data_IF_027668523546
#
_entry.id   IF_027668523546
#
_cell.length_a   1.000
_cell.length_b   1.000
_cell.length_c   1.000
_cell.angle_alpha   90.00
_cell.angle_beta   90.00
_cell.angle_gamma   90.00
#
_symmetry.space_group_name_H-M   'P 1'
#
loop_
_entity.id
_entity.type
_entity.pdbx_description
1 polymer ?
#
# COMPACT_ATOMS: atom_id res chain seq x y z
N UNK A 1 7.95 26.09 -37.44
CA UNK A 1 8.46 26.55 -36.16
C UNK A 1 7.49 25.72 -35.11
N UNK A 2 7.80 24.47 -34.45
CA UNK A 2 7.47 23.40 -33.98
C UNK A 2 8.25 23.74 -32.48
N UNK A 3 7.55 23.78 -31.68
CA UNK A 3 7.32 23.74 -30.07
C UNK A 3 8.05 22.47 -29.63
N UNK A 4 9.03 21.53 -29.22
CA UNK A 4 9.40 20.27 -28.59
C UNK A 4 9.15 21.15 -26.71
N UNK A 5 8.17 20.38 -26.72
CA UNK A 5 7.98 20.50 -25.09
C UNK A 5 6.50 19.35 -24.60
N UNK A 6 5.80 19.72 -25.30
CA UNK A 6 4.41 18.59 -24.70
C UNK A 6 5.24 17.26 -24.80
N UNK A 7 6.15 16.98 -23.65
CA UNK A 7 5.86 15.30 -22.92
C UNK A 7 4.90 15.34 -22.30
N UNK A 8 3.95 14.43 -22.79
CA UNK A 8 2.47 14.27 -22.19
C UNK A 8 3.00 13.54 -20.50
N UNK A 9 2.82 14.81 -19.74
CA UNK A 9 2.94 13.96 -18.40
C UNK A 9 1.85 13.66 -17.69
N UNK A 10 0.83 12.83 -18.41
CA UNK A 10 0.17 11.45 -18.24
C UNK A 10 0.80 10.75 -17.13
N UNK A 11 1.12 10.71 -16.10
CA UNK A 11 2.06 10.29 -15.23
C UNK A 11 0.65 9.65 -13.85
N UNK A 12 1.04 8.31 -13.14
CA UNK A 12 0.34 8.42 -12.20
C UNK A 12 0.91 8.32 -11.34
N UNK A 13 1.05 9.08 -10.29
CA UNK A 13 1.50 9.15 -9.11
C UNK A 13 0.94 8.40 -8.12
N UNK A 14 1.68 7.65 -7.26
CA UNK A 14 1.61 6.84 -5.94
C UNK A 14 2.77 7.08 -5.13
N UNK A 15 1.81 7.99 -4.41
CA UNK A 15 2.13 8.29 -2.71
C UNK A 15 2.74 6.87 -1.51
N UNK A 16 3.54 6.94 -1.07
CA UNK A 16 3.66 5.77 -0.07
C UNK A 16 3.99 6.31 1.29
N UNK A 17 3.59 5.20 2.73
CA UNK A 17 4.07 5.91 3.96
C UNK A 17 3.97 4.50 4.17
N UNK A 18 5.09 3.97 5.31
CA UNK A 18 5.48 3.00 5.74
C UNK A 18 5.00 3.19 6.98
N UNK A 19 3.95 2.16 8.00
CA UNK A 19 3.78 2.31 8.96
C UNK A 19 3.95 1.11 9.94
N UNK A 20 3.99 0.73 11.00
CA UNK A 20 3.98 -0.26 11.77
C UNK A 20 3.01 -0.02 13.02
N UNK A 21 1.85 -0.97 13.32
CA UNK A 21 1.18 -1.76 14.28
C UNK A 21 1.41 -2.49 15.26
N UNK A 22 1.36 -2.44 16.28
CA UNK A 22 1.40 -3.50 17.40
C UNK A 22 0.22 -3.09 18.17
N UNK A 23 -0.63 -4.14 18.88
CA UNK A 23 -1.22 -4.41 20.52
C UNK A 23 -0.80 -4.19 21.07
N UNK A 24 -0.72 -3.97 22.61
CA UNK A 24 -0.13 -4.38 23.81
C UNK A 24 -0.71 -5.22 24.45
N UNK A 25 -2.59 -5.49 24.28
CA UNK A 25 -3.49 -6.24 24.88
C UNK A 25 -3.42 -8.04 24.02
N UNK A 26 -2.47 -7.62 22.82
CA UNK A 26 -2.15 -9.23 21.89
C UNK A 26 -0.98 -9.29 21.45
N UNK A 27 -0.27 -9.55 22.29
CA UNK A 27 1.45 -9.84 22.24
C UNK A 27 1.90 -10.91 21.00
N UNK A 28 0.83 -12.19 20.95
CA UNK A 28 0.76 -13.03 20.06
C UNK A 28 1.21 -12.53 18.74
N UNK A 29 0.35 -11.52 18.48
CA UNK A 29 0.59 -11.06 16.71
C UNK A 29 1.75 -10.31 16.60
N UNK A 30 2.40 -10.05 17.37
CA UNK A 30 3.35 -9.35 17.24
C UNK A 30 3.18 -7.99 16.63
N UNK A 31 4.65 -6.87 16.26
CA UNK A 31 4.50 -5.99 15.20
C UNK A 31 3.81 -6.14 14.32
N UNK A 32 3.36 -5.38 13.14
CA UNK A 32 3.18 -5.81 11.78
C UNK A 32 3.44 -4.54 11.15
N UNK A 33 4.06 -4.83 9.84
CA UNK A 33 4.75 -3.89 9.06
C UNK A 33 3.56 -3.44 8.35
N UNK A 34 3.53 -2.37 7.75
CA UNK A 34 2.68 -1.93 6.66
C UNK A 34 2.96 -0.91 5.81
N UNK A 35 2.86 -0.59 4.44
CA UNK A 35 3.22 0.13 3.74
C UNK A 35 1.51 0.38 3.41
N UNK A 36 1.38 1.29 3.59
CA UNK A 36 0.18 2.59 3.23
C UNK A 36 0.42 2.81 1.63
N UNK A 37 -0.76 2.93 0.59
CA UNK A 37 -0.48 3.27 -0.97
C UNK A 37 -1.42 4.27 -1.27
N UNK A 38 -1.32 5.46 -1.82
CA UNK A 38 -2.43 6.19 -2.27
C UNK A 38 -1.87 6.67 -3.64
N UNK A 39 -2.93 5.87 -4.73
CA UNK A 39 -2.36 6.35 -6.21
C UNK A 39 -3.46 7.56 -6.49
N UNK A 40 -2.70 8.60 -7.05
CA UNK A 40 -3.32 9.77 -7.49
C UNK A 40 -3.78 9.39 -8.70
N UNK A 41 -5.15 8.57 -8.87
CA UNK A 41 -6.01 8.60 -10.42
C UNK A 41 -7.48 9.28 -10.26
N UNK A 42 -7.17 10.45 -10.90
CA UNK A 42 -8.70 10.48 -11.16
C UNK A 42 -9.46 9.96 -12.54
N UNK A 43 -10.43 9.22 -12.32
CA UNK A 43 -10.93 8.62 -13.19
C UNK A 43 -12.51 9.15 -12.67
N UNK A 44 -13.18 10.28 -14.28
CA UNK A 44 -13.96 10.68 -14.20
C UNK A 44 -15.10 9.62 -14.84
N UNK A 45 -16.30 9.67 -13.98
CA UNK A 45 -16.84 8.68 -15.03
C UNK A 45 -17.81 9.42 -16.19
N UNK A 46 -18.26 8.78 -17.13
CA UNK A 46 -19.33 10.17 -17.91
C UNK A 46 -20.66 10.14 -17.78
N UNK A 47 -20.96 9.73 -16.31
CA UNK A 47 -22.24 10.31 -16.13
C UNK A 47 -23.04 11.38 -15.42
N UNK A 48 -23.64 12.65 -16.28
CA UNK A 48 -24.14 13.75 -16.14
C UNK A 48 -24.47 13.81 -14.60
N UNK A 49 -25.32 12.86 -13.92
CA UNK A 49 -26.17 12.82 -12.73
C UNK A 49 -25.67 13.22 -11.71
N UNK A 50 -25.88 14.23 -10.72
CA UNK A 50 -25.54 14.48 -9.48
C UNK A 50 -25.65 12.99 -8.82
N UNK A 51 -24.65 12.33 -8.17
CA UNK A 51 -24.53 11.37 -7.90
C UNK A 51 -24.31 10.19 -8.22
N UNK A 52 -23.37 10.08 -9.67
CA UNK A 52 -22.59 9.19 -10.33
C UNK A 52 -21.53 8.88 -9.08
N UNK A 53 -21.60 7.56 -8.86
CA UNK A 53 -20.84 6.93 -8.02
C UNK A 53 -19.65 6.97 -8.42
N UNK A 54 -18.46 7.66 -7.58
CA UNK A 54 -17.07 7.37 -7.71
C UNK A 54 -16.73 5.73 -7.42
N UNK A 55 -16.90 5.35 -8.53
CA UNK A 55 -16.35 3.97 -8.32
C UNK A 55 -14.97 3.47 -8.30
N UNK A 56 -13.74 3.25 -7.30
CA UNK A 56 -12.81 3.57 -7.42
C UNK A 56 -12.20 2.43 -8.06
N UNK A 57 -11.69 2.45 -9.56
CA UNK A 57 -11.13 1.25 -10.11
C UNK A 57 -10.42 0.67 -9.71
N UNK A 58 -9.42 1.64 -8.86
CA UNK A 58 -7.87 0.87 -8.30
C UNK A 58 -8.28 -0.16 -7.26
N UNK A 59 -9.37 0.37 -6.13
CA UNK A 59 -9.79 -0.40 -5.07
C UNK A 59 -10.79 -2.24 -5.81
N UNK A 60 -11.75 -1.81 -7.09
CA UNK A 60 -12.57 -3.07 -7.34
C UNK A 60 -11.24 -4.13 -8.64
N UNK A 61 -10.25 -2.80 -8.76
CA UNK A 61 -9.42 -4.14 -9.56
C UNK A 61 -8.54 -4.90 -8.72
N UNK A 62 -7.91 -4.35 -7.43
CA UNK A 62 -7.32 -5.00 -6.40
C UNK A 62 -8.10 -5.88 -5.55
N UNK A 63 -9.63 -5.68 -5.40
CA UNK A 63 -10.21 -6.98 -4.65
C UNK A 63 -10.67 -7.88 -5.79
N UNK A 64 -10.55 -7.41 -7.28
CA UNK A 64 -10.56 -9.00 -8.31
C UNK A 64 -9.08 -9.68 -8.14
N UNK A 65 -8.17 -8.98 -7.61
CA UNK A 65 -6.81 -9.72 -8.04
C UNK A 65 -6.49 -10.47 -6.19
N UNK A 66 -7.61 -10.49 -6.07
CA UNK A 66 -7.57 -11.08 -4.23
C UNK A 66 -6.83 -10.21 -2.95
N UNK A 67 -7.03 -9.23 -3.17
CA UNK A 67 -7.23 -8.10 -2.06
C UNK A 67 -8.45 -7.97 -1.21
N UNK A 68 -8.23 -8.02 0.24
CA UNK A 68 -9.63 -8.03 0.98
C UNK A 68 -9.71 -6.58 1.10
N UNK A 69 -11.36 -6.83 1.68
CA UNK A 69 -11.93 -5.00 2.15
C UNK A 69 -10.72 -4.97 3.71
N UNK A 70 -10.95 -3.78 4.43
CA UNK A 70 -10.10 -3.74 5.46
C UNK A 70 -11.59 -2.30 6.48
N UNK A 71 -12.14 -3.51 6.77
CA UNK A 71 -13.38 -2.87 7.41
C UNK A 71 -12.75 -1.57 9.21
N UNK A 72 -11.47 -2.60 9.91
CA UNK A 72 -10.84 -1.96 10.73
C UNK A 72 -9.25 -2.21 10.98
N UNK A 73 -8.61 -0.95 11.36
CA UNK A 73 -7.24 -0.73 11.58
C UNK A 73 -7.00 -1.46 12.91
N UNK A 74 -6.74 -2.83 12.85
CA UNK A 74 -6.03 -3.19 14.00
C UNK A 74 -5.32 -4.36 13.73
N UNK A 75 -4.57 -5.35 14.38
CA UNK A 75 -3.73 -6.17 13.84
C UNK A 75 -4.43 -7.32 13.65
N UNK A 76 -5.48 -7.82 14.68
CA UNK A 76 -6.00 -9.21 14.71
C UNK A 76 -6.92 -9.09 12.66
N UNK A 77 -7.12 -7.98 12.35
CA UNK A 77 -7.48 -7.72 10.85
C UNK A 77 -6.67 -7.69 10.07
N UNK A 78 -5.51 -7.07 10.27
CA UNK A 78 -4.20 -6.97 9.20
C UNK A 78 -3.58 -8.08 9.09
N UNK A 79 -3.74 -9.13 10.17
CA UNK A 79 -2.90 -10.72 9.99
C UNK A 79 -3.96 -11.94 9.37
N UNK A 80 -5.02 -11.00 9.50
CA UNK A 80 -6.34 -12.21 8.57
C UNK A 80 -6.53 -11.62 7.01
N UNK A 81 -5.71 -10.90 6.93
CA UNK A 81 -5.58 -10.19 5.12
C UNK A 81 -5.22 -11.53 4.43
N UNK A 82 -6.14 -11.56 3.27
CA UNK A 82 -5.61 -12.68 2.11
C UNK A 82 -3.85 -12.22 1.69
N UNK A 83 -3.39 -13.50 1.51
CA UNK A 83 -1.76 -13.51 0.82
C UNK A 83 -1.84 -13.76 -0.46
N UNK A 84 -1.83 -13.22 -1.68
CA UNK A 84 -2.09 -13.23 -3.23
C UNK A 84 -0.58 -13.72 -3.92
N UNK A 85 -0.96 -14.99 -4.00
CA UNK A 85 0.45 -15.38 -4.46
C UNK A 85 1.35 -15.05 -5.20
N UNK A 86 0.80 -14.39 -6.47
CA UNK A 86 1.34 -13.69 -7.25
C UNK A 86 2.62 -12.00 -6.87
N UNK A 87 1.79 -11.77 -5.82
CA UNK A 87 2.59 -10.43 -4.74
C UNK A 87 3.52 -10.65 -4.39
N UNK A 88 4.64 -9.96 -4.37
CA UNK A 88 5.94 -9.72 -3.48
C UNK A 88 6.09 -8.11 -3.18
N UNK A 89 7.31 -8.67 -2.44
CA UNK A 89 7.76 -6.98 -1.58
C UNK A 89 9.64 -7.17 -1.93
N UNK A 90 10.08 -6.02 -2.26
CA UNK A 90 11.50 -6.67 -2.72
C UNK A 90 12.04 -5.30 -1.61
N UNK A 91 13.19 -5.41 -0.70
CA UNK A 91 13.62 -4.33 -0.36
C UNK A 91 15.09 -4.32 -0.91
N UNK A 92 15.96 -3.21 -1.40
CA UNK A 92 17.33 -3.21 -1.46
C UNK A 92 18.20 -3.76 -0.31
N UNK A 93 19.19 -3.66 -0.89
CA UNK A 93 20.61 -4.23 0.28
C UNK A 93 20.72 -2.98 1.32
N UNK A 94 20.36 -1.71 1.23
CA UNK A 94 20.27 -0.88 2.29
C UNK A 94 18.89 -0.83 2.67
N UNK A 95 17.88 -1.55 2.58
CA UNK A 95 16.46 -1.74 3.11
C UNK A 95 16.22 0.29 2.55
N UNK A 96 16.71 0.91 2.11
CA UNK A 96 15.97 2.70 1.61
C UNK A 96 14.94 2.16 0.48
N UNK A 97 14.97 1.63 -0.55
CA UNK A 97 14.25 1.30 -1.65
C UNK A 97 13.08 -0.19 -1.22
N UNK A 98 11.74 0.22 -1.40
CA UNK A 98 10.62 -0.98 -2.01
C UNK A 98 10.59 -1.18 -2.98
N UNK A 99 10.30 -1.94 -3.17
CA UNK A 99 9.62 -2.32 -4.75
C UNK A 99 8.55 -3.51 -4.08
N UNK A 100 7.47 -3.36 -4.56
CA UNK A 100 6.30 -4.22 -4.55
C UNK A 100 5.83 -4.41 -6.12
N UNK A 101 5.59 -5.78 -5.75
CA UNK A 101 5.25 -6.14 -7.93
C UNK A 101 4.03 -7.39 -8.06
N UNK A 102 3.40 -7.62 -8.50
CA UNK A 102 2.60 -8.62 -9.15
C UNK A 102 3.02 -9.00 -10.28
N UNK A 103 2.68 -9.50 -11.42
CA UNK A 103 2.59 -9.21 -12.95
C UNK A 103 3.95 -8.39 -13.34
N UNK A 104 3.54 -7.08 -13.03
CA UNK A 104 4.13 -5.72 -12.94
C UNK A 104 4.21 -5.05 -11.96
N UNK A 105 5.57 -4.49 -11.89
CA UNK A 105 5.70 -3.19 -10.42
C UNK A 105 3.89 -2.58 -10.41
N UNK A 106 4.08 -2.46 -8.91
CA UNK A 106 3.12 -1.79 -8.86
C UNK A 106 3.38 -0.58 -7.68
N UNK A 107 4.63 -1.01 -6.98
CA UNK A 107 5.29 0.38 -6.37
C UNK A 107 6.48 0.26 -6.38
N UNK A 108 7.41 1.09 -6.74
CA UNK A 108 8.70 1.29 -6.32
C UNK A 108 9.29 2.44 -6.22
N UNK A 109 9.31 2.61 -4.64
CA UNK A 109 9.91 4.09 -3.78
C UNK A 109 11.08 3.65 -2.68
N UNK A 110 11.47 5.14 -2.56
CA UNK A 110 12.15 5.24 -1.50
C UNK A 110 11.34 5.22 -0.38
N UNK A 111 12.04 4.46 0.45
CA UNK A 111 11.40 4.72 2.04
C UNK A 111 12.22 5.75 2.57
N UNK A 112 13.34 5.93 2.20
CA UNK A 112 14.04 7.17 3.07
C UNK A 112 14.20 6.62 4.53
N UNK A 113 14.54 7.77 5.47
CA UNK A 113 14.12 7.62 6.74
C UNK A 113 13.02 7.62 7.44
N UNK A 114 11.40 7.52 6.21
CA UNK A 114 10.54 7.51 6.64
C UNK A 114 9.74 6.12 7.31
N UNK A 115 10.69 5.09 7.19
CA UNK A 115 10.51 3.91 7.88
C UNK A 115 10.37 3.72 9.79
N UNK A 116 9.16 3.52 10.34
CA UNK A 116 9.12 4.04 11.66
C UNK A 116 10.00 3.13 12.31
N UNK A 117 10.72 3.22 13.40
CA UNK A 117 11.06 2.52 14.74
C UNK A 117 10.35 0.80 14.64
N UNK A 118 10.97 0.00 14.19
CA UNK A 118 10.83 -1.46 14.79
C UNK A 118 9.59 -1.90 13.15
N UNK A 119 9.99 -0.80 12.16
CA UNK A 119 8.84 -1.52 10.88
C UNK A 119 9.86 -2.44 10.18
N UNK A 120 11.50 -2.35 9.77
CA UNK A 120 11.73 -3.21 9.08
C UNK A 120 12.14 -4.82 10.29
N UNK A 121 12.09 -4.58 11.54
CA UNK A 121 12.00 -5.78 12.51
C UNK A 121 10.95 -6.56 12.33
N UNK A 122 9.70 -5.98 11.96
CA UNK A 122 8.34 -6.44 12.41
C UNK A 122 8.47 -7.42 10.75
N UNK A 123 8.88 -6.54 9.72
CA UNK A 123 8.45 -7.38 8.13
C UNK A 123 9.72 -8.70 8.27
N UNK A 124 11.35 -8.44 8.46
CA UNK A 124 11.34 -9.33 8.60
C UNK A 124 11.36 -10.56 9.49
N UNK A 125 10.70 -10.16 10.66
CA UNK A 125 10.20 -11.47 11.38
C UNK A 125 9.09 -12.03 10.89
N UNK A 126 8.21 -11.51 10.18
CA UNK A 126 6.91 -12.18 9.75
C UNK A 126 7.10 -12.36 8.29
N UNK A 127 8.29 -12.08 7.51
CA UNK A 127 8.26 -12.33 6.16
C UNK A 127 7.32 -12.22 5.16
N UNK A 128 6.67 -11.02 5.58
CA UNK A 128 5.24 -10.22 5.62
C UNK A 128 4.99 -9.26 5.27
N UNK A 129 4.88 -8.12 4.01
CA UNK A 129 4.06 -6.44 4.27
C UNK A 129 2.81 -6.82 4.69
N UNK A 130 2.15 -5.89 5.15
CA UNK A 130 0.65 -5.75 4.97
C UNK A 130 0.37 -4.42 4.10
N UNK A 131 0.43 -4.58 2.66
CA UNK A 131 0.02 -3.55 1.93
C UNK A 131 -1.42 -2.85 2.08
N UNK A 132 -1.64 -1.57 2.13
CA UNK A 132 -2.41 -0.98 2.36
C UNK A 132 -2.79 -0.28 1.01
N UNK A 133 -4.09 -0.16 -0.21
CA UNK A 133 -4.43 0.70 -1.00
C UNK A 133 -5.36 1.47 -0.36
N UNK A 134 -5.67 2.70 -1.14
CA UNK A 134 -6.53 3.66 -0.39
C UNK A 134 -6.76 4.78 -1.19
N UNK A 135 -7.80 6.00 -1.75
CA UNK A 135 -7.59 7.06 -2.84
C UNK A 135 -7.89 7.89 -2.58
N UNK A 136 -8.17 8.21 -0.86
CA UNK A 136 -8.68 9.39 -0.10
C UNK A 136 -7.84 10.01 0.76
N UNK A 137 -6.86 9.59 0.86
CA UNK A 137 -5.97 10.16 1.91
C UNK A 137 -4.73 10.80 1.86
N UNK A 138 -4.64 11.78 2.46
CA UNK A 138 -3.49 12.53 2.41
C UNK A 138 -2.58 11.87 3.57
N UNK A 139 -1.38 11.35 3.06
CA UNK A 139 -0.38 10.69 3.57
C UNK A 139 0.45 11.81 4.45
N UNK A 140 0.32 13.00 3.97
CA UNK A 140 1.39 14.15 4.47
C UNK A 140 0.90 14.47 6.03
N UNK A 141 -0.41 14.26 6.26
CA UNK A 141 -0.72 14.80 7.48
C UNK A 141 -0.66 14.29 8.74
N UNK A 142 -0.24 15.33 10.16
CA UNK A 142 -0.02 14.52 11.10
C UNK A 142 -1.35 12.97 11.78
N UNK A 143 -2.53 13.24 11.61
CA UNK A 143 -3.68 12.37 11.67
C UNK A 143 -3.94 11.30 10.53
N UNK A 144 -3.10 11.28 9.55
CA UNK A 144 -2.79 9.69 9.03
C UNK A 144 -3.20 8.98 8.90
N UNK A 145 -3.45 7.86 10.17
CA UNK A 145 -3.30 6.92 11.01
C UNK A 145 -5.06 7.22 10.90
N UNK A 146 -5.57 7.93 11.83
CA UNK A 146 -7.03 8.03 12.09
C UNK A 146 -7.71 8.40 10.53
N UNK A 147 -6.96 8.90 9.42
CA UNK A 147 -7.60 8.79 8.00
C UNK A 147 -7.89 7.58 7.60
N UNK A 148 -6.80 6.70 7.72
CA UNK A 148 -6.62 5.15 6.95
C UNK A 148 -7.83 4.72 7.62
N UNK A 149 -7.85 4.79 8.67
CA UNK A 149 -9.23 3.87 9.36
C UNK A 149 -10.69 4.42 9.44
N UNK A 150 -10.71 5.78 9.07
CA UNK A 150 -11.84 6.38 8.24
C UNK A 150 -11.97 5.93 7.10
N UNK A 151 -11.38 5.73 6.17
CA UNK A 151 -11.19 5.00 5.33
C UNK A 151 -11.68 3.37 4.92
N UNK A 152 -11.34 2.72 5.90
CA UNK A 152 -11.68 1.33 5.73
C UNK A 152 -12.82 1.70 6.36
N UNK A 153 -13.46 2.30 7.38
CA UNK A 153 -15.31 2.30 7.80
C UNK A 153 -15.97 2.30 6.75
N UNK A 154 -15.60 3.21 5.69
CA UNK A 154 -16.61 3.53 4.29
C UNK A 154 -16.32 2.37 3.16
N UNK A 155 -15.13 1.44 3.35
CA UNK A 155 -15.10 1.30 2.10
C UNK A 155 -14.11 1.33 1.33
N UNK A 156 -13.23 2.21 1.35
CA UNK A 156 -12.17 2.90 0.88
C UNK A 156 -10.95 2.15 1.13
N UNK A 157 -10.64 1.07 1.62
CA UNK A 157 -9.52 0.99 2.15
C UNK A 157 -9.36 -0.73 1.85
N UNK A 158 -8.42 -1.04 1.08
CA UNK A 158 -7.90 -2.96 0.78
C UNK A 158 -6.85 -2.96 0.99
N UNK A 159 -6.68 -4.15 1.36
CA UNK A 159 -5.25 -4.91 1.77
C UNK A 159 -4.62 -6.07 1.47
N UNK A 160 -3.67 -6.39 1.64
CA UNK A 160 -3.06 -7.85 1.21
C UNK A 160 -1.80 -8.07 1.95
N UNK A 161 -1.65 -9.36 2.55
CA UNK A 161 -0.34 -9.46 3.28
C UNK A 161 0.74 -10.29 2.18
N UNK A 162 1.58 -9.43 1.98
CA UNK A 162 2.12 -9.95 0.66
C UNK A 162 3.72 -10.01 0.98
N UNK A 163 4.38 -11.62 0.31
CA UNK A 163 5.45 -11.85 0.80
C UNK A 163 6.85 -11.02 0.13
N UNK A 164 7.28 -11.22 1.84
CA UNK A 164 8.59 -10.51 1.44
C UNK A 164 10.25 -11.67 0.55
N UNK A 165 10.64 -11.30 -0.60
CA UNK A 165 11.62 -11.57 -1.09
C UNK A 165 12.72 -11.35 -0.87
N UNK A 166 13.21 -11.90 0.39
CA UNK A 166 14.88 -11.74 -0.20
C UNK A 166 15.35 -11.62 -1.35
N UNK A 167 16.60 -10.21 -1.98
CA UNK A 167 17.79 -10.42 -2.77
C UNK A 167 17.93 -11.77 -2.22
N UNK A 168 18.32 -12.83 -2.94
CA UNK A 168 19.39 -13.46 -2.71
C UNK A 168 20.89 -13.12 -3.79
N UNK A 169 21.63 -12.51 -2.30
CA UNK A 169 22.92 -12.28 -2.97
C UNK A 169 23.23 -13.61 -3.73
N UNK A 170 23.77 -12.89 -5.21
CA UNK A 170 24.77 -13.76 -5.72
C UNK A 170 25.60 -14.10 -4.31
N UNK A 171 25.73 -15.27 -4.22
CA UNK A 171 27.04 -15.86 -3.69
C UNK A 171 28.22 -15.84 -5.05
N UNK A 172 29.17 -14.72 -5.38
CA UNK A 172 30.64 -15.15 -6.07
C UNK A 172 31.25 -14.87 -4.89
#
# INVERSE_FOLDING_TARGET
MTHPGDTDASGVTIWGSPGVLADPDLPEFGSVATMTVVPSVQVHTSDPRPGAELIDAVLADLLARGFGLVSQFGVVELTSLPVPPTWSARLDAGAARLTIAADAVFYDGDLGSAAPAGWLGALRRRGLLVLLVCSDVDLARADRTSQIAAAGRRGGLVGAQISLRETSGASC
#
